data_IF_608619724802
#
_entry.id   IF_608619724802
#
_cell.length_a   1.000
_cell.length_b   1.000
_cell.length_c   1.000
_cell.angle_alpha   90.00
_cell.angle_beta   90.00
_cell.angle_gamma   90.00
#
_symmetry.space_group_name_H-M   'P 1'
#
loop_
_entity.id
_entity.type
_entity.pdbx_description
1 polymer ?
#
# COMPACT_ATOMS: atom_id res chain seq x y z
N UNK A 1 2.18 3.74 -15.37
CA UNK A 1 0.73 3.89 -16.34
C UNK A 1 -0.32 4.77 -15.22
N UNK A 2 -0.03 4.05 -13.88
CA UNK A 2 -1.79 4.24 -12.57
C UNK A 2 -1.22 5.70 -12.46
N UNK A 3 -0.28 5.87 -11.47
CA UNK A 3 0.77 7.78 -11.41
C UNK A 3 0.20 8.81 -12.39
N UNK A 4 0.40 8.37 -13.79
CA UNK A 4 0.24 9.60 -14.85
C UNK A 4 -1.57 9.70 -14.89
N UNK A 5 -2.39 8.87 -14.24
CA UNK A 5 -3.87 9.07 -14.44
C UNK A 5 -4.62 9.20 -12.60
N UNK A 6 -4.24 9.50 -12.11
CA UNK A 6 -3.84 9.85 -10.66
C UNK A 6 -3.13 11.08 -10.94
N UNK A 7 -2.01 11.64 -11.55
CA UNK A 7 -1.88 13.08 -11.56
C UNK A 7 -2.88 13.90 -12.46
N UNK A 8 -3.30 12.92 -13.63
CA UNK A 8 -3.97 13.79 -14.32
C UNK A 8 -5.72 13.67 -13.27
N UNK A 9 -6.48 13.21 -12.68
CA UNK A 9 -7.49 13.44 -11.93
C UNK A 9 -6.99 14.14 -11.21
N UNK A 10 -6.22 14.66 -10.82
CA UNK A 10 -6.04 15.89 -9.70
C UNK A 10 -5.90 17.14 -10.35
N UNK A 11 -4.85 17.04 -11.12
CA UNK A 11 -5.20 18.31 -12.07
C UNK A 11 -6.43 18.77 -12.87
N UNK A 12 -6.76 18.12 -13.04
CA UNK A 12 -8.81 18.03 -13.65
C UNK A 12 -9.16 18.43 -12.52
N UNK A 13 -9.38 18.26 -11.35
CA UNK A 13 -10.10 18.27 -10.18
C UNK A 13 -9.79 19.38 -9.06
N UNK A 14 -8.95 19.44 -9.07
CA UNK A 14 -8.36 20.30 -7.88
C UNK A 14 -7.49 21.69 -8.67
N UNK A 15 -7.70 22.65 -7.92
CA UNK A 15 -7.74 24.04 -8.91
C UNK A 15 -7.03 25.51 -8.07
N UNK A 16 -7.07 25.14 -6.44
CA UNK A 16 -6.54 26.03 -5.65
C UNK A 16 -6.34 25.68 -4.41
N UNK A 17 -5.70 26.11 -3.28
CA UNK A 17 -5.87 26.22 -1.66
C UNK A 17 -4.31 25.11 -1.23
N UNK A 18 -4.88 24.99 0.03
CA UNK A 18 -3.89 23.73 0.68
C UNK A 18 -4.42 22.22 0.36
N UNK A 19 -3.72 21.11 0.28
CA UNK A 19 -4.37 20.03 0.32
C UNK A 19 -3.82 19.95 1.66
N UNK A 20 -4.62 19.21 2.48
CA UNK A 20 -4.74 18.91 3.70
C UNK A 20 -4.50 17.11 3.66
N UNK A 21 -4.95 16.60 2.62
CA UNK A 21 -4.75 14.74 2.68
C UNK A 21 -4.99 14.49 1.32
N UNK A 22 -4.60 13.38 0.41
CA UNK A 22 -4.74 12.35 -0.55
C UNK A 22 -5.00 11.42 -0.28
N UNK A 23 -5.98 10.71 -0.63
CA UNK A 23 -5.82 8.88 -0.70
C UNK A 23 -6.04 8.61 -2.15
N UNK A 24 -5.55 7.77 -2.43
CA UNK A 24 -5.84 6.72 -3.53
C UNK A 24 -5.82 5.74 -3.15
N UNK A 25 -6.65 4.79 -4.00
CA UNK A 25 -7.43 3.49 -3.60
C UNK A 25 -7.65 2.73 -4.84
N UNK A 26 -6.94 1.18 -5.39
CA UNK A 26 -7.40 0.88 -6.58
C UNK A 26 -8.07 -0.36 -5.77
N UNK A 27 -9.18 -0.96 -6.94
CA UNK A 27 -9.81 -1.90 -6.24
C UNK A 27 -10.31 -2.77 -7.72
N UNK A 28 -10.66 -4.20 -7.24
CA UNK A 28 -11.07 -5.16 -8.65
C UNK A 28 -9.40 -5.77 -9.06
N UNK A 29 -8.57 -6.41 -8.02
CA UNK A 29 -7.28 -6.71 -8.03
C UNK A 29 -8.07 -7.64 -9.34
N UNK A 30 -7.50 -8.05 -10.38
CA UNK A 30 -7.42 -9.95 -11.15
C UNK A 30 -6.03 -10.68 -10.68
N UNK A 31 -6.33 -12.15 -10.46
CA UNK A 31 -5.29 -12.90 -10.63
C UNK A 31 -4.11 -13.04 -11.87
N UNK A 32 -3.25 -12.57 -11.72
CA UNK A 32 -1.79 -12.63 -12.58
C UNK A 32 -1.80 -13.96 -13.40
N UNK A 33 -1.96 -14.24 -14.29
CA UNK A 33 -1.90 -15.54 -14.97
C UNK A 33 -0.45 -15.96 -14.99
N UNK A 34 0.29 -15.06 -15.44
CA UNK A 34 1.77 -14.96 -16.12
C UNK A 34 2.34 -13.25 -15.72
N UNK A 35 3.58 -13.41 -15.92
CA UNK A 35 4.37 -12.63 -15.76
C UNK A 35 4.95 -11.63 -17.16
N UNK A 36 5.02 -10.56 -17.42
CA UNK A 36 5.32 -10.42 -18.84
C UNK A 36 7.23 -10.21 -18.47
N UNK A 37 7.70 -10.24 -19.26
CA UNK A 37 9.38 -10.33 -19.11
C UNK A 37 9.75 -9.71 -20.46
N UNK A 38 10.08 -8.98 -20.47
CA UNK A 38 11.12 -8.33 -21.50
C UNK A 38 12.83 -8.60 -22.21
N UNK A 39 13.36 -8.90 -23.45
CA UNK A 39 14.10 -9.35 -23.97
C UNK A 39 15.39 -8.76 -23.14
N UNK A 40 15.05 -7.32 -22.16
CA UNK A 40 16.28 -6.77 -21.18
C UNK A 40 15.87 -6.94 -20.02
N UNK A 41 14.91 -7.50 -19.34
CA UNK A 41 14.56 -7.47 -17.71
C UNK A 41 15.86 -8.86 -17.29
N UNK A 42 16.35 -8.57 -16.14
CA UNK A 42 16.62 -9.66 -14.98
C UNK A 42 15.56 -10.20 -14.82
N UNK A 43 15.60 -11.22 -15.22
CA UNK A 43 14.31 -12.56 -14.97
C UNK A 43 15.01 -13.08 -13.31
N UNK A 44 15.87 -12.75 -12.94
CA UNK A 44 16.58 -13.54 -11.14
C UNK A 44 15.72 -12.31 -10.50
N UNK A 45 16.64 -10.88 -10.65
CA UNK A 45 15.79 -10.13 -10.20
C UNK A 45 14.63 -9.94 -9.63
N UNK A 46 13.76 -10.28 -11.00
CA UNK A 46 12.31 -9.87 -10.92
C UNK A 46 11.51 -11.46 -10.00
N UNK A 47 12.14 -12.27 -10.32
CA UNK A 47 11.55 -13.21 -9.69
C UNK A 47 11.99 -13.15 -8.28
N UNK A 48 12.87 -12.83 -7.38
CA UNK A 48 13.12 -12.25 -6.33
C UNK A 48 12.59 -11.30 -5.48
N UNK A 49 12.26 -9.96 -6.55
CA UNK A 49 11.03 -9.34 -6.07
C UNK A 49 9.91 -9.90 -5.85
N UNK A 50 9.28 -10.71 -6.68
CA UNK A 50 7.69 -11.42 -6.61
C UNK A 50 8.34 -11.99 -5.75
N UNK A 51 8.82 -13.05 -5.06
CA UNK A 51 9.45 -13.66 -3.90
C UNK A 51 8.99 -13.10 -2.27
N UNK A 52 9.75 -12.08 -2.55
CA UNK A 52 9.50 -11.20 -1.34
C UNK A 52 8.18 -10.36 -1.48
N UNK A 53 7.88 -9.75 -2.39
CA UNK A 53 6.40 -9.23 -2.16
C UNK A 53 5.17 -10.56 -1.49
N UNK A 54 5.80 -11.82 -2.55
CA UNK A 54 4.84 -12.99 -1.70
C UNK A 54 4.65 -12.67 -0.21
N UNK A 55 5.74 -13.01 0.47
CA UNK A 55 6.85 -13.27 2.00
C UNK A 55 6.07 -12.18 2.63
N UNK A 56 6.17 -11.00 2.01
CA UNK A 56 5.64 -9.97 2.97
C UNK A 56 4.07 -10.18 2.99
N UNK A 57 3.24 -10.49 1.82
CA UNK A 57 1.94 -10.60 1.85
C UNK A 57 1.27 -11.66 3.05
N UNK A 58 1.86 -12.83 2.82
CA UNK A 58 1.93 -13.96 3.30
C UNK A 58 1.77 -13.47 5.45
N UNK A 59 3.53 -13.27 5.56
CA UNK A 59 3.58 -12.40 6.61
C UNK A 59 2.12 -11.58 7.39
N UNK A 60 1.63 -10.82 6.81
CA UNK A 60 0.55 -9.85 7.11
C UNK A 60 -0.62 -10.44 7.05
N UNK A 61 -0.95 -11.39 6.00
CA UNK A 61 -2.48 -12.18 5.97
C UNK A 61 -2.29 -12.90 7.53
N UNK A 62 -1.14 -13.67 7.41
CA UNK A 62 -1.38 -14.27 8.89
C UNK A 62 -1.06 -13.79 10.29
N UNK A 63 -0.49 -12.59 10.49
CA UNK A 63 -0.20 -12.28 11.45
C UNK A 63 -0.42 -10.57 11.83
N UNK A 64 -1.67 -10.15 10.76
CA UNK A 64 -1.91 -8.30 10.36
C UNK A 64 -1.18 -7.82 9.73
N UNK A 65 -1.06 -6.22 9.99
CA UNK A 65 -0.73 -5.61 8.68
C UNK A 65 0.43 -4.83 9.68
N UNK A 66 0.94 -4.87 11.23
CA UNK A 66 1.57 -4.31 11.86
C UNK A 66 2.79 -5.38 12.25
N UNK A 67 2.29 -6.62 11.87
CA UNK A 67 3.18 -7.24 11.93
C UNK A 67 5.01 -7.46 11.01
N UNK A 68 4.38 -6.53 10.21
CA UNK A 68 6.00 -6.30 8.99
C UNK A 68 5.98 -4.52 8.05
N UNK A 69 7.09 -3.58 9.08
CA UNK A 69 6.50 -2.86 7.98
C UNK A 69 8.04 -2.07 7.71
N UNK A 70 7.55 -0.79 6.70
CA UNK A 70 9.36 -0.19 6.87
C UNK A 70 9.62 0.74 7.66
N UNK A 71 10.95 0.57 7.79
CA UNK A 71 11.63 1.46 8.89
C UNK A 71 10.72 3.18 8.70
N UNK A 72 10.63 3.53 7.70
CA UNK A 72 9.99 4.67 8.07
C UNK A 72 8.59 4.82 8.37
N UNK A 73 8.30 3.65 8.73
CA UNK A 73 6.58 3.27 9.03
C UNK A 73 6.60 4.20 10.98
N UNK A 74 8.03 4.02 11.67
CA UNK A 74 8.19 3.71 13.02
C UNK A 74 8.83 5.63 13.17
N UNK A 75 9.02 6.13 12.12
CA UNK A 75 9.73 7.88 12.68
C UNK A 75 8.34 8.63 13.12
N UNK A 76 8.42 9.31 13.67
CA UNK A 76 8.04 10.27 14.57
C UNK A 76 6.75 11.12 13.92
N UNK A 77 7.57 11.42 12.21
CA UNK A 77 6.11 12.24 11.62
C UNK A 77 5.27 10.89 10.87
N UNK A 78 5.33 9.73 11.15
CA UNK A 78 4.58 8.71 10.52
C UNK A 78 3.34 8.31 11.06
N UNK A 79 2.46 8.15 10.61
CA UNK A 79 1.21 8.11 11.25
C UNK A 79 0.80 6.31 10.65
N UNK A 80 1.38 5.87 10.02
CA UNK A 80 0.97 4.32 9.55
C UNK A 80 0.64 3.30 10.87
N UNK A 81 1.38 3.54 11.84
CA UNK A 81 1.00 2.56 13.33
C UNK A 81 -0.27 3.45 13.70
N UNK A 82 -0.52 4.71 13.96
CA UNK A 82 -1.58 5.22 14.38
C UNK A 82 -2.61 4.68 13.67
N UNK A 83 -2.99 4.97 12.46
CA UNK A 83 -3.84 4.55 11.59
C UNK A 83 -4.40 3.05 11.51
N UNK A 84 -3.08 2.30 11.96
CA UNK A 84 -3.81 0.93 11.82
C UNK A 84 -4.37 0.32 13.08
N UNK A 85 -4.66 1.35 14.18
CA UNK A 85 -5.52 1.28 15.18
C UNK A 85 -7.03 1.87 14.85
N UNK A 86 -7.25 2.47 13.71
CA UNK A 86 -8.46 3.27 13.02
C UNK A 86 -9.39 2.39 11.99
N UNK A 87 -10.73 2.41 12.63
CA UNK A 87 -11.41 1.63 11.92
C UNK A 87 -12.43 3.32 10.58
N UNK A 88 -12.35 3.05 9.43
CA UNK A 88 -12.96 4.03 8.84
C UNK A 88 -12.74 5.06 9.39
N UNK A 89 -11.66 5.68 10.09
CA UNK A 89 -10.82 6.95 9.98
C UNK A 89 -11.36 7.13 11.10
N UNK A 90 -12.14 6.64 11.96
CA UNK A 90 -12.51 6.59 13.83
C UNK A 90 -11.90 5.91 14.38
N UNK A 91 -11.50 6.38 15.81
CA UNK A 91 -10.97 5.62 16.85
C UNK A 91 -12.48 4.29 17.04
N UNK A 92 -11.87 2.99 16.45
CA UNK A 92 -12.17 2.23 17.21
C UNK A 92 -12.38 1.95 18.53
N UNK A 93 -13.63 2.06 18.90
CA UNK A 93 -13.85 2.23 20.46
C UNK A 93 -13.25 0.38 20.70
N UNK A 94 -11.89 0.43 21.72
CA UNK A 94 -12.40 -0.63 22.53
C UNK A 94 -10.82 -1.87 22.01
N UNK A 95 -10.07 -2.58 22.23
CA UNK A 95 -8.75 -2.97 22.40
C UNK A 95 -9.03 -4.79 22.20
N UNK A 96 -10.29 -5.09 21.10
CA UNK A 96 -10.69 -6.14 21.21
C UNK A 96 -11.24 -6.82 19.64
N UNK A 97 -10.72 -6.35 18.94
CA UNK A 97 -11.12 -6.94 17.34
C UNK A 97 -9.87 -7.04 16.54
N UNK A 98 -8.70 -7.40 17.33
CA UNK A 98 -7.09 -7.52 16.01
C UNK A 98 -6.39 -8.60 17.52
N UNK A 99 -6.73 -9.47 17.73
CA UNK A 99 -5.80 -10.83 17.94
C UNK A 99 -5.52 -11.59 16.75
#
# INVERSE_FOLDING_TARGET
VLTNYVLKLFHNKYTSGAVRSVGVNYSGFVDEPFGLISLFDDVDKLEKEERLQTAIDSIREQFGFTSLLRANALEEASRSLARSKLIGGHSAGGLDGLQ
#
